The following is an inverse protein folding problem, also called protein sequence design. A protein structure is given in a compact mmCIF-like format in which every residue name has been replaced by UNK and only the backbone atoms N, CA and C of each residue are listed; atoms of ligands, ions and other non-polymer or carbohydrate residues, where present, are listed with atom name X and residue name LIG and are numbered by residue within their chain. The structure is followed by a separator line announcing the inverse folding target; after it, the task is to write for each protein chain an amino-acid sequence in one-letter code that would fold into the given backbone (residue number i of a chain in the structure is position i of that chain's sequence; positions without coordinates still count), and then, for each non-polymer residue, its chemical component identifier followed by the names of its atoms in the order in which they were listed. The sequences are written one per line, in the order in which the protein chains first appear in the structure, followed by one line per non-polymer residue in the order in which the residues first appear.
data_IF_408615714580
#
_entry.id   IF_408615714580
#
_cell.length_a   1.000
_cell.length_b   1.000
_cell.length_c   1.000
_cell.angle_alpha   90.00
_cell.angle_beta   90.00
_cell.angle_gamma   90.00
#
_symmetry.space_group_name_H-M   'P 1'
#
loop_
_entity.id
_entity.type
_entity.pdbx_description
1 polymer ?
#
# COMPACT_ATOMS: atom_id res chain seq x y z
N UNK A 1 2.18 -27.86 -5.60
CA UNK A 1 2.81 -27.49 -4.46
C UNK A 1 3.81 -26.36 -4.78
N UNK A 2 4.97 -27.34 -5.51
CA UNK A 2 6.33 -26.59 -5.29
C UNK A 2 6.47 -25.69 -6.54
N UNK A 3 5.37 -26.05 -7.75
CA UNK A 3 5.07 -25.45 -8.86
C UNK A 3 4.71 -24.19 -8.65
N UNK A 4 3.28 -24.16 -7.68
CA UNK A 4 2.46 -22.93 -7.78
C UNK A 4 3.65 -21.83 -6.66
N UNK A 5 4.36 -22.80 -5.49
CA UNK A 5 5.17 -21.64 -4.92
C UNK A 5 6.07 -21.19 -5.36
N UNK A 6 6.30 -21.47 -6.81
CA UNK A 6 7.61 -20.69 -7.39
C UNK A 6 6.93 -19.78 -8.46
N UNK A 7 5.76 -20.00 -9.08
CA UNK A 7 4.56 -18.89 -9.46
C UNK A 7 4.16 -17.80 -8.64
N UNK A 8 4.50 -17.82 -7.26
CA UNK A 8 3.60 -17.31 -6.45
C UNK A 8 4.82 -16.22 -6.15
N UNK A 9 6.13 -16.21 -6.05
CA UNK A 9 7.07 -15.99 -5.90
C UNK A 9 7.73 -14.78 -7.20
N UNK A 10 7.73 -15.20 -8.46
CA UNK A 10 7.55 -14.63 -9.81
C UNK A 10 6.39 -13.51 -9.42
N UNK A 11 5.08 -13.87 -8.83
CA UNK A 11 4.03 -12.77 -9.08
C UNK A 11 4.77 -12.12 -7.97
N UNK A 12 5.12 -12.31 -7.13
CA UNK A 12 5.26 -11.19 -5.74
C UNK A 12 6.59 -10.22 -6.33
N UNK A 13 7.51 -10.88 -7.21
CA UNK A 13 8.32 -10.07 -7.86
C UNK A 13 8.00 -8.74 -8.74
N UNK A 14 7.21 -9.46 -9.44
CA UNK A 14 6.22 -8.63 -10.90
C UNK A 14 5.29 -7.52 -9.82
N UNK A 15 4.70 -7.33 -8.84
CA UNK A 15 3.59 -6.65 -8.49
C UNK A 15 4.31 -5.64 -7.20
N UNK A 16 3.87 -4.07 -7.83
CA UNK A 16 3.99 -3.38 -6.43
C UNK A 16 2.80 -3.12 -5.31
N UNK A 17 3.17 -4.88 -4.91
CA UNK A 17 2.29 -5.01 -3.79
C UNK A 17 2.44 -4.33 -2.30
N UNK A 18 4.03 -4.52 -2.24
CA UNK A 18 4.94 -3.79 -1.01
C UNK A 18 4.45 -2.30 -1.15
N UNK A 19 4.87 -1.64 -2.30
CA UNK A 19 4.21 0.19 -2.40
C UNK A 19 2.95 0.46 -1.94
N UNK A 20 2.12 -0.55 -2.45
CA UNK A 20 0.79 0.00 -3.00
C UNK A 20 0.37 -0.33 -0.93
N UNK A 21 0.34 -1.47 -0.44
CA UNK A 21 0.63 -1.49 1.11
C UNK A 21 0.73 -0.77 1.76
N UNK A 22 2.00 -0.25 1.84
CA UNK A 22 2.71 1.11 2.54
C UNK A 22 1.70 2.38 2.38
N UNK A 23 1.88 2.65 1.49
CA UNK A 23 1.40 4.28 1.01
C UNK A 23 -0.05 4.09 1.92
N UNK A 24 -1.18 2.97 1.37
CA UNK A 24 -2.72 2.81 1.88
C UNK A 24 -2.33 2.99 3.71
N UNK A 25 -1.77 2.27 4.46
CA UNK A 25 -1.31 2.23 5.82
C UNK A 25 -0.93 3.58 5.98
N UNK A 26 -0.47 4.81 5.26
CA UNK A 26 -0.06 5.68 5.43
C UNK A 26 -0.93 6.65 5.72
N UNK A 27 -1.93 6.35 4.09
CA UNK A 27 -2.79 7.56 3.85
C UNK A 27 -3.83 7.07 5.32
N UNK A 28 -4.23 6.20 5.44
CA UNK A 28 -4.53 5.65 7.09
C UNK A 28 -4.49 6.48 8.12
N UNK A 29 -3.25 6.19 8.26
CA UNK A 29 -2.40 6.65 9.25
C UNK A 29 -2.10 8.56 9.56
N UNK A 30 -2.64 9.08 8.40
CA UNK A 30 -2.44 10.16 8.43
C UNK A 30 -3.67 10.96 8.78
N UNK A 31 -4.46 10.15 8.14
CA UNK A 31 -6.25 10.20 8.86
C UNK A 31 -6.49 10.20 10.24
N UNK A 32 -5.67 9.23 11.12
CA UNK A 32 -5.62 8.97 12.23
C UNK A 32 -4.91 10.05 13.08
N UNK A 33 -3.43 10.19 12.19
CA UNK A 33 -3.04 11.50 13.19
C UNK A 33 -3.62 13.17 12.74
N UNK A 34 -4.42 13.28 11.56
CA UNK A 34 -5.31 14.51 11.62
C UNK A 34 -6.25 14.26 12.92
N UNK A 35 -7.53 13.15 12.91
CA UNK A 35 -8.19 12.82 13.89
C UNK A 35 -7.43 13.75 15.32
N UNK A 36 -6.13 12.74 15.83
CA UNK A 36 -5.33 13.04 17.18
C UNK A 36 -4.85 14.51 17.25
N UNK A 37 -4.55 15.14 16.17
CA UNK A 37 -4.41 16.68 15.94
C UNK A 37 -5.20 17.39 16.54
N UNK A 38 -6.68 17.08 16.00
CA UNK A 38 -7.85 17.34 16.17
C UNK A 38 -8.58 17.36 17.70
N UNK A 39 -7.79 16.20 18.07
CA UNK A 39 -8.34 15.94 19.54
C UNK A 39 -7.06 16.78 21.08
N UNK A 40 -5.85 16.96 20.16
CA UNK A 40 -4.86 17.04 20.70
C UNK A 40 -3.96 18.53 20.32
N UNK A 41 -4.43 19.84 20.46
CA UNK A 41 -3.52 20.78 19.22
C UNK A 41 -2.28 20.75 20.37
N UNK A 42 -1.21 21.24 19.20
CA UNK A 42 -0.12 21.55 19.84
C UNK A 42 1.19 20.25 20.21
N UNK A 43 1.15 18.82 20.02
CA UNK A 43 2.03 18.45 20.88
C UNK A 43 3.29 17.87 19.56
N UNK A 44 3.16 17.92 18.55
CA UNK A 44 4.39 17.09 17.73
C UNK A 44 4.65 18.34 16.69
N UNK A 45 5.94 18.66 16.42
CA UNK A 45 6.66 19.80 15.23
C UNK A 45 6.11 18.86 13.71
N UNK A 46 5.93 19.44 12.73
CA UNK A 46 5.73 18.85 11.63
C UNK A 46 6.88 17.77 11.10
N UNK A 47 7.72 18.26 11.23
CA UNK A 47 8.92 18.10 10.59
C UNK A 47 9.23 16.36 11.28
N UNK A 48 9.21 16.22 12.37
CA UNK A 48 9.62 15.11 13.19
C UNK A 48 8.85 14.14 13.01
N UNK A 49 7.13 14.62 13.14
CA UNK A 49 5.77 13.28 12.50
C UNK A 49 6.21 13.03 11.54
N UNK A 50 6.74 13.68 10.57
CA UNK A 50 7.27 12.79 9.11
C UNK A 50 8.11 12.30 8.88
N UNK A 51 9.41 12.46 9.51
CA UNK A 51 10.54 11.65 9.67
C UNK A 51 10.22 9.93 10.63
N UNK A 52 9.40 10.37 11.32
CA UNK A 52 8.52 9.20 12.43
C UNK A 52 7.71 8.05 11.04
N UNK A 53 6.82 8.68 10.60
CA UNK A 53 6.19 7.71 9.47
C UNK A 53 6.75 7.39 8.46
N UNK A 54 7.81 7.84 7.83
CA UNK A 54 8.76 7.52 7.02
C UNK A 54 9.67 6.29 7.30
N UNK A 55 10.12 6.06 8.96
CA UNK A 55 10.65 4.98 9.34
C UNK A 55 9.65 4.12 9.73
N UNK A 56 7.95 4.45 9.95
CA UNK A 56 7.03 3.14 9.93
C UNK A 56 6.47 2.73 8.67
N UNK A 57 6.72 3.40 7.54
CA UNK A 57 6.45 2.92 6.27
C UNK A 57 7.27 1.82 5.83
N UNK A 58 8.97 2.06 6.26
CA UNK A 58 9.57 1.32 6.02
C UNK A 58 9.45 -0.15 6.70
N UNK A 59 9.34 0.04 7.89
CA UNK A 59 9.19 -1.19 8.81
C UNK A 59 7.94 -2.11 8.55
N UNK A 60 7.01 -1.34 8.02
CA UNK A 60 5.82 -1.67 7.71
C UNK A 60 5.97 -2.88 6.04
N UNK A 61 6.74 -2.05 4.99
CA UNK A 61 7.20 -2.11 3.87
C UNK A 61 7.78 -4.15 4.52
N UNK A 62 8.60 -4.01 4.93
CA UNK A 62 9.50 -5.55 5.19
C UNK A 62 8.57 -5.98 6.22
N UNK A 63 7.19 -5.61 6.71
CA UNK A 63 6.44 -7.05 7.24
C UNK A 63 5.62 -7.43 6.39
N UNK A 64 5.15 -6.39 5.34
CA UNK A 64 4.55 -7.62 4.14
C UNK A 64 5.56 -7.80 3.35
N UNK A 65 6.71 -7.85 3.33
CA UNK A 65 7.17 -8.56 2.31
C UNK A 65 7.81 -10.24 2.70
N UNK A 66 8.17 -10.46 4.44
CA UNK A 66 8.11 -11.81 4.61
C UNK A 66 6.80 -12.33 4.85
N UNK A 67 5.49 -11.75 4.87
CA UNK A 67 4.43 -12.97 4.65
C UNK A 67 3.99 -12.63 2.96
N UNK A 68 4.18 -11.77 2.56
CA UNK A 68 3.61 -11.47 0.90
C UNK A 68 3.46 -12.88 0.15
N UNK A 69 4.63 -14.02 0.03
CA UNK A 69 3.94 -15.09 -0.58
C UNK A 69 3.25 -16.12 0.25
N UNK A 70 2.98 -15.88 1.22
CA UNK A 70 1.79 -16.74 2.16
C UNK A 70 0.16 -15.98 1.66
N UNK A 71 0.42 -14.21 1.45
CA UNK A 71 -0.83 -13.77 1.37
C UNK A 71 -1.08 -14.24 -0.28
N UNK A 72 -0.10 -14.25 -1.45
CA UNK A 72 -0.36 -14.21 -2.80
C UNK A 72 -1.05 -15.63 -2.75
N UNK A 73 -0.37 -16.84 -2.06
CA UNK A 73 -1.26 -17.77 -2.03
C UNK A 73 -2.29 -18.00 -1.17
N UNK A 74 -2.74 -17.54 -0.26
CA UNK A 74 -3.88 -17.08 -0.34
C UNK A 74 -4.84 -16.43 -1.14
N UNK A 75 -4.70 -15.47 -1.49
CA UNK A 75 -5.33 -14.44 -2.18
C UNK A 75 -5.71 -15.23 -3.82
N UNK A 76 -4.61 -15.91 -4.34
CA UNK A 76 -5.10 -16.91 -5.42
C UNK A 76 -4.90 -17.86 -5.71
N UNK A 77 -5.59 -18.61 -4.07
CA UNK A 77 -5.88 -20.01 -4.25
C UNK A 77 -6.86 -20.56 -5.25
N UNK A 78 -7.63 -19.69 -5.76
CA UNK A 78 -9.03 -20.35 -6.74
C UNK A 78 -7.93 -20.01 -8.00
N UNK A 79 -6.82 -19.48 -8.69
CA UNK A 79 -6.60 -19.84 -9.72
C UNK A 79 -5.86 -21.12 -9.87
N UNK A 80 -6.08 -21.72 -11.09
CA UNK A 80 -5.14 -22.72 -11.27
C UNK A 80 -4.09 -22.54 -11.28
N UNK A 81 -2.99 -23.86 -11.82
CA UNK A 81 -1.39 -23.53 -12.10
C UNK A 81 -1.77 -22.41 -13.53
N UNK A 82 -2.30 -23.12 -14.54
CA UNK A 82 -1.86 -22.27 -15.81
C UNK A 82 -2.63 -21.05 -15.68
N UNK A 83 -3.43 -20.53 -15.35
CA UNK A 83 -4.05 -19.57 -15.06
C UNK A 83 -3.26 -18.26 -14.20
N UNK A 84 -2.11 -18.91 -13.34
CA UNK A 84 -1.44 -18.24 -12.80
C UNK A 84 -0.49 -18.21 -13.40
N UNK A 85 -0.20 -18.93 -14.34
CA UNK A 85 1.53 -19.10 -14.80
C UNK A 85 0.78 -17.61 -16.40
N UNK A 86 -0.21 -17.63 -16.63
CA UNK A 86 -0.70 -16.79 -17.49
C UNK A 86 -0.81 -15.42 -17.01
N UNK A 87 -0.80 -15.20 -15.26
CA UNK A 87 -1.20 -14.47 -15.24
C UNK A 87 0.71 -13.67 -14.48
N UNK A 88 0.97 -14.99 -14.41
CA UNK A 88 2.56 -14.05 -14.09
C UNK A 88 3.33 -13.97 -15.26
N UNK A 89 3.13 -14.58 -16.55
CA UNK A 89 3.93 -13.82 -17.95
C UNK A 89 2.97 -12.66 -18.10
N UNK A 90 2.15 -12.24 -17.82
CA UNK A 90 1.18 -10.74 -18.24
C UNK A 90 1.82 -10.01 -17.32
N UNK A 91 2.05 -10.09 -15.93
CA UNK A 91 2.47 -9.13 -14.93
C UNK A 91 4.33 -8.97 -14.68
N UNK A 92 5.02 -9.70 -15.99
CA UNK A 92 6.09 -9.75 -16.14
C UNK A 92 6.49 -8.48 -17.41
N UNK A 93 5.54 -9.08 -18.38
CA UNK A 93 5.39 -8.31 -19.65
C UNK A 93 5.64 -6.65 -19.53
N UNK A 94 6.30 -6.35 -20.67
CA UNK A 94 5.85 -4.79 -20.65
C UNK A 94 5.25 -3.55 -20.31
N UNK A 95 3.74 -4.32 -21.33
CA UNK A 95 2.57 -4.02 -20.80
C UNK A 95 1.70 -4.63 -19.30
N UNK A 96 1.72 -5.39 -18.64
CA UNK A 96 2.07 -5.72 -17.51
C UNK A 96 2.83 -4.78 -16.21
N UNK A 97 3.97 -4.64 -16.80
CA UNK A 97 4.54 -3.92 -15.64
C UNK A 97 4.59 -2.32 -16.01
N UNK A 98 3.93 -1.66 -17.18
CA UNK A 98 3.42 -0.45 -17.51
C UNK A 98 1.83 -0.30 -16.51
N UNK A 99 1.20 -1.31 -16.72
CA UNK A 99 -0.19 -0.86 -15.79
C UNK A 99 0.19 -0.89 -14.69
N UNK A 100 0.33 -1.73 -14.07
CA UNK A 100 0.77 -1.52 -12.58
C UNK A 100 1.15 -0.75 -12.04
N UNK A 101 2.58 0.03 -12.36
CA UNK A 101 3.16 1.52 -12.34
C UNK A 101 2.23 2.51 -12.67
N UNK A 102 1.28 2.41 -13.23
CA UNK A 102 -0.15 3.38 -13.93
C UNK A 102 -1.21 2.74 -12.61
N UNK A 103 -1.55 2.21 -12.40
CA UNK A 103 -2.38 1.71 -11.29
C UNK A 103 -1.55 2.13 -9.67
N UNK A 104 -0.53 1.79 -9.88
CA UNK A 104 0.02 2.24 -8.46
C UNK A 104 0.42 4.28 -8.36
N UNK A 105 0.50 4.53 -9.46
CA UNK A 105 0.30 6.09 -9.15
C UNK A 105 -0.98 6.87 -9.09
N UNK A 106 -1.82 5.89 -9.98
CA UNK A 106 -3.55 5.98 -9.49
C UNK A 106 -3.88 6.12 -7.89
N UNK A 107 -3.05 4.78 -7.58
CA UNK A 107 -3.61 4.79 -6.12
C UNK A 107 -3.09 5.92 -5.08
N UNK A 108 -1.49 6.12 -5.44
CA UNK A 108 -0.73 7.51 -4.65
C UNK A 108 -1.88 8.69 -5.15
N UNK A 109 -1.93 9.10 -6.15
CA UNK A 109 -3.14 10.49 -6.63
C UNK A 109 -4.23 10.40 -5.88
N UNK A 110 -5.08 9.07 -6.04
CA UNK A 110 -6.36 8.49 -5.13
C UNK A 110 -6.40 9.40 -3.60
N UNK A 111 -5.31 8.43 -2.71
CA UNK A 111 -5.10 9.05 -1.65
C UNK A 111 -4.53 10.57 -1.29
N UNK A 112 -3.66 11.04 -2.22
CA UNK A 112 -3.52 12.15 -2.01
C UNK A 112 -4.29 13.39 -2.02
N UNK A 113 -5.22 12.91 -2.79
CA UNK A 113 -6.55 13.85 -2.98
C UNK A 113 -7.57 13.15 -1.59
N UNK A 114 -7.85 12.20 -1.35
CA UNK A 114 -8.42 11.86 0.46
C UNK A 114 -7.51 13.29 1.68
N UNK A 115 -6.06 12.85 1.38
CA UNK A 115 -5.72 13.55 1.93
C UNK A 115 -6.36 15.33 1.94
N UNK A 116 -6.07 15.70 1.09
CA UNK A 116 -6.34 17.38 1.16
C UNK A 116 -7.74 17.53 0.84
N UNK A 117 -8.85 16.82 0.85
CA UNK A 117 -10.11 16.86 1.38
C UNK A 117 -10.23 16.88 2.88
N UNK A 118 -9.79 15.99 3.36
CA UNK A 118 -9.46 15.99 4.99
C UNK A 118 -9.05 17.48 5.64
N UNK A 119 -7.94 17.99 5.47
CA UNK A 119 -7.33 19.22 5.71
C UNK A 119 -8.54 20.40 5.37
N UNK A 120 -9.33 20.17 4.25
CA UNK A 120 -10.65 21.08 4.22
C UNK A 120 -11.97 21.11 5.02
N UNK A 121 -12.42 20.29 5.71
CA UNK A 121 -12.93 20.17 6.96
C UNK A 121 -12.67 21.04 7.63
N UNK A 122 -14.10 22.13 8.56
CA UNK A 122 -13.81 23.30 8.94
C UNK A 122 -13.75 22.39 10.81
N UNK A 123 -13.13 23.07 11.63
CA UNK A 123 -13.19 22.16 12.70
C UNK A 123 -14.46 21.98 13.23
N UNK A 124 -14.76 21.20 14.13
CA UNK A 124 -16.20 21.43 14.30
C UNK A 124 -16.35 22.80 15.65
N UNK A 125 -16.68 24.07 15.54
CA UNK A 125 -17.17 24.74 16.07
C UNK A 125 -18.33 23.71 17.80
N UNK A 126 -17.17 24.25 18.41
CA UNK A 126 -17.82 23.94 20.09
C UNK A 126 -18.76 24.42 20.19
N UNK A 127 -20.30 23.67 20.77
CA UNK A 127 -21.30 24.41 21.61
C UNK A 127 -21.19 25.29 22.48
#
# INVERSE_FOLDING_TARGET
DATRRLLIRHLAQALPAKEAGAEVSLALAGVAADSLSQMLPGLLGGAQAQSLLNGQRQRLMAQIEQDLDNTLLHVYRELSDPELEQFVEFAQSADGQAYYQAALQALRAGLAVGMSTAELEPAPQGI
#
